data_IF_016216483956
#
_entry.id   IF_016216483956
#
_cell.length_a   1.000
_cell.length_b   1.000
_cell.length_c   1.000
_cell.angle_alpha   90.00
_cell.angle_beta   90.00
_cell.angle_gamma   90.00
#
_symmetry.space_group_name_H-M   'P 1'
#
loop_
_entity.id
_entity.type
_entity.pdbx_description
1 polymer ?
#
# COMPACT_ATOMS: atom_id res chain seq x y z
N UNK A 1 -6.86 10.94 -2.95
CA UNK A 1 -8.04 10.08 -3.40
C UNK A 1 -8.34 9.55 -1.67
N UNK A 2 -8.11 8.62 -1.26
CA UNK A 2 -8.24 7.99 -0.18
C UNK A 2 -8.28 8.63 0.88
N UNK A 3 -7.69 9.76 1.46
CA UNK A 3 -7.65 10.65 2.21
C UNK A 3 -9.02 11.41 2.56
N UNK A 4 -9.19 11.92 1.19
CA UNK A 4 -10.68 12.43 1.09
C UNK A 4 -11.49 11.78 1.27
N UNK A 5 -11.50 10.60 1.37
CA UNK A 5 -13.08 10.03 1.19
C UNK A 5 -12.88 9.53 3.13
N UNK A 6 -11.84 9.90 3.66
CA UNK A 6 -11.76 9.27 5.29
C UNK A 6 -11.24 7.49 4.84
N UNK A 7 -10.70 7.12 4.46
CA UNK A 7 -10.43 5.81 3.93
C UNK A 7 -8.86 5.48 3.79
N UNK A 8 -8.36 4.54 5.39
CA UNK A 8 -7.12 4.03 5.32
C UNK A 8 -6.55 3.63 4.12
N UNK A 9 -5.49 3.91 3.89
CA UNK A 9 -4.55 2.77 3.05
C UNK A 9 -3.31 2.10 3.31
N UNK A 10 -3.25 1.04 3.64
CA UNK A 10 -2.21 0.09 4.73
C UNK A 10 -1.38 -0.88 3.45
N UNK A 11 -0.68 -1.19 3.25
CA UNK A 11 0.57 -1.56 2.62
C UNK A 11 1.60 -2.40 3.88
N UNK A 12 1.65 -3.60 3.54
CA UNK A 12 2.39 -4.78 4.06
C UNK A 12 3.63 -4.46 3.28
N UNK A 13 4.76 -5.03 4.03
CA UNK A 13 6.23 -4.35 3.65
C UNK A 13 6.45 -5.66 2.70
N UNK A 14 5.75 -7.07 2.45
CA UNK A 14 5.65 -8.10 1.52
C UNK A 14 5.62 -7.22 0.30
N UNK A 15 4.40 -6.72 0.09
CA UNK A 15 3.83 -5.88 -0.63
C UNK A 15 4.31 -4.76 -1.27
N UNK A 16 5.37 -4.09 -0.50
CA UNK A 16 6.33 -2.78 -1.26
C UNK A 16 7.32 -3.70 -1.76
N UNK A 17 8.02 -4.43 -1.48
CA UNK A 17 9.13 -4.97 -1.83
C UNK A 17 8.70 -5.64 -3.44
N UNK A 18 7.95 -6.52 -3.25
CA UNK A 18 7.31 -7.17 -4.70
C UNK A 18 7.03 -6.17 -5.48
N UNK A 19 6.04 -5.07 -5.24
CA UNK A 19 6.15 -4.03 -6.00
C UNK A 19 7.25 -2.92 -6.49
N UNK A 20 8.41 -3.45 -5.52
CA UNK A 20 9.47 -2.93 -6.19
C UNK A 20 10.25 -3.78 -7.02
N UNK A 21 10.04 -4.38 -6.90
CA UNK A 21 10.69 -6.07 -7.76
C UNK A 21 10.00 -6.13 -9.35
N UNK A 22 8.73 -5.76 -8.97
CA UNK A 22 7.95 -5.83 -10.32
C UNK A 22 8.17 -4.72 -11.57
N UNK A 23 8.07 -3.19 -10.55
CA UNK A 23 8.63 -2.28 -11.32
C UNK A 23 10.01 -2.38 -11.85
N UNK A 24 11.06 -3.13 -11.32
CA UNK A 24 12.60 -3.02 -11.57
C UNK A 24 12.02 -3.77 -12.90
N UNK A 25 11.35 -5.40 -12.88
CA UNK A 25 11.42 -6.30 -13.94
C UNK A 25 10.60 -5.27 -15.29
N UNK A 26 10.07 -4.49 -15.12
CA UNK A 26 9.52 -3.91 -16.28
C UNK A 26 10.10 -3.14 -16.98
N UNK A 27 11.33 -2.72 -16.49
CA UNK A 27 12.01 -1.42 -16.67
C UNK A 27 11.73 -0.02 -17.24
N UNK A 28 10.45 0.22 -16.10
CA UNK A 28 9.97 1.28 -16.28
C UNK A 28 10.19 2.29 -15.06
N UNK A 29 11.50 2.07 -13.99
CA UNK A 29 11.72 2.60 -12.99
C UNK A 29 10.88 3.08 -12.34
N UNK A 30 11.20 4.44 -11.62
CA UNK A 30 10.28 4.88 -11.07
C UNK A 30 8.69 5.43 -11.54
N UNK A 31 8.70 5.51 -13.06
CA UNK A 31 7.54 5.48 -13.51
C UNK A 31 6.87 4.79 -13.66
N UNK A 32 7.06 3.47 -13.45
CA UNK A 32 6.27 2.63 -13.58
C UNK A 32 5.67 1.66 -12.42
N UNK A 33 6.10 2.45 -11.17
CA UNK A 33 4.91 2.75 -10.31
C UNK A 33 3.90 2.78 -10.22
N UNK A 34 3.19 3.84 -10.52
CA UNK A 34 2.37 4.63 -11.34
C UNK A 34 1.19 3.11 -11.15
N UNK A 35 1.74 3.20 -12.62
CA UNK A 35 1.03 1.84 -13.51
C UNK A 35 0.83 0.37 -12.66
N UNK A 36 1.44 0.00 -12.21
CA UNK A 36 1.01 -1.08 -11.29
C UNK A 36 0.44 -0.38 -10.00
N UNK A 37 0.46 0.36 -8.99
CA UNK A 37 -0.24 0.69 -8.15
C UNK A 37 -1.98 1.08 -8.63
N UNK A 38 -1.72 1.79 -9.55
CA UNK A 38 -3.30 2.01 -10.68
C UNK A 38 -3.81 0.71 -10.63
N UNK A 39 -3.22 -0.11 -11.24
CA UNK A 39 -3.89 -1.12 -11.68
C UNK A 39 -4.30 -2.48 -10.08
N UNK A 40 -3.23 -1.85 -9.18
CA UNK A 40 -3.77 -2.80 -7.92
C UNK A 40 -4.57 -2.35 -7.08
N UNK A 41 -5.17 -0.94 -7.47
CA UNK A 41 -6.02 0.06 -6.32
C UNK A 41 -7.38 0.59 -7.58
N UNK A 42 -7.51 0.03 -8.61
CA UNK A 42 -8.25 0.35 -9.22
C UNK A 42 -9.37 0.17 -9.18
N UNK A 43 -10.15 -1.28 -8.76
CA UNK A 43 -10.86 -1.88 -7.85
C UNK A 43 -11.67 -0.91 -6.60
N UNK A 44 -10.53 -0.68 -5.73
CA UNK A 44 -10.81 -0.09 -4.47
C UNK A 44 -11.45 1.53 -4.64
N UNK A 45 -10.55 2.33 -6.03
CA UNK A 45 -10.81 3.60 -6.13
C UNK A 45 -12.49 3.33 -7.16
N UNK A 46 -12.92 2.72 -7.72
CA UNK A 46 -14.44 1.94 -7.90
C UNK A 46 -14.97 2.18 -6.51
N UNK A 47 -14.98 1.48 -5.57
CA UNK A 47 -16.00 1.18 -4.58
C UNK A 47 -16.20 2.15 -3.51
N UNK A 48 -15.04 3.21 -3.28
CA UNK A 48 -14.92 4.06 -2.53
C UNK A 48 -15.84 5.48 -2.49
N UNK A 49 -15.92 5.78 -3.61
CA UNK A 49 -16.83 6.83 -3.89
C UNK A 49 -18.70 6.38 -3.72
N UNK A 50 -18.79 5.30 -3.44
CA UNK A 50 -20.29 4.80 -3.53
C UNK A 50 -20.24 5.49 -2.32
N UNK A 51 -21.71 5.61 -2.16
CA UNK A 51 -22.28 6.89 -0.62
C UNK A 51 -22.99 5.76 -0.06
N UNK A 52 -22.24 4.46 0.22
CA UNK A 52 -22.79 3.52 1.55
C UNK A 52 -22.53 3.88 2.77
N UNK A 53 -22.93 4.03 3.49
CA UNK A 53 -22.96 3.83 5.46
C UNK A 53 -23.26 2.88 6.02
N UNK A 54 -22.97 3.48 7.36
CA UNK A 54 -22.49 2.60 8.32
C UNK A 54 -21.60 1.21 8.05
N UNK A 55 -22.45 0.05 8.40
CA UNK A 55 -21.34 -1.33 8.19
C UNK A 55 -20.79 -1.41 6.70
N UNK A 56 -21.34 -0.94 5.56
CA UNK A 56 -21.18 -1.11 4.46
C UNK A 56 -19.85 -0.05 3.95
N UNK A 57 -19.87 0.73 4.31
CA UNK A 57 -18.77 2.08 4.34
C UNK A 57 -17.27 1.14 3.92
N UNK A 58 -16.73 1.77 2.91
CA UNK A 58 -15.12 1.49 3.26
C UNK A 58 -14.17 1.95 3.95
N UNK A 59 -14.03 1.55 5.40
CA UNK A 59 -12.83 2.09 5.88
C UNK A 59 -11.34 1.91 6.02
N UNK A 60 -11.28 0.69 5.21
CA UNK A 60 -9.38 0.90 4.64
C UNK A 60 -9.83 -0.13 3.35
N UNK A 61 -8.21 -0.02 2.76
CA UNK A 61 -7.78 -0.65 1.96
C UNK A 61 -6.44 -1.20 2.35
N UNK A 62 -6.11 -2.50 1.94
CA UNK A 62 -5.44 -3.35 2.27
C UNK A 62 -4.41 -3.47 0.94
N UNK A 63 -3.26 -3.58 0.47
CA UNK A 63 -2.54 -3.99 -0.15
C UNK A 63 -1.45 -4.76 0.68
N UNK A 64 -1.38 -6.11 0.11
CA UNK A 64 -0.60 -7.25 0.96
C UNK A 64 -0.07 -8.16 -0.40
N UNK A 65 0.87 -8.87 -0.24
CA UNK A 65 1.66 -9.89 -1.11
C UNK A 65 0.76 -10.51 -2.60
N UNK A 66 -0.26 -11.12 -2.46
CA UNK A 66 -1.56 -11.58 -2.63
C UNK A 66 -2.48 -10.67 -3.62
N UNK A 67 -2.21 -9.43 -3.12
CA UNK A 67 -3.00 -8.69 -3.76
C UNK A 67 -2.42 -7.65 -5.12
N UNK A 68 -0.90 -8.02 -4.83
CA UNK A 68 0.37 -7.59 -5.99
C UNK A 68 0.39 -8.80 -7.45
N UNK A 69 0.28 -9.88 -6.52
CA UNK A 69 0.75 -11.44 -7.43
C UNK A 69 1.97 -11.98 -7.10
N UNK A 70 2.20 -11.96 -8.36
CA UNK A 70 3.79 -12.20 -8.63
C UNK A 70 4.30 -11.06 -9.81
N UNK A 71 5.56 -11.20 -9.74
CA UNK A 71 6.12 -10.17 -11.08
C UNK A 71 5.91 -10.70 -12.47
N UNK A 72 5.56 -11.62 -12.88
CA UNK A 72 4.58 -11.96 -14.12
C UNK A 72 3.39 -11.86 -14.23
N UNK A 73 2.86 -12.16 -13.40
CA UNK A 73 1.61 -12.74 -13.19
C UNK A 73 0.59 -11.10 -11.94
N UNK A 74 -0.44 -10.73 -12.35
CA UNK A 74 -1.05 -10.15 -11.84
C UNK A 74 -2.22 -10.72 -10.78
N UNK A 75 -2.12 -10.52 -9.55
CA UNK A 75 -2.72 -10.34 -8.20
C UNK A 75 -4.16 -10.10 -8.29
N UNK A 76 -5.47 -10.75 -7.46
CA UNK A 76 -6.99 -10.22 -7.52
C UNK A 76 -6.93 -8.53 -7.24
N UNK A 77 -6.32 -7.54 -6.71
CA UNK A 77 -6.14 -6.23 -6.32
C UNK A 77 -6.05 -6.06 -4.92
N UNK A 78 -6.09 -4.95 -4.72
CA UNK A 78 -6.48 -4.51 -2.93
C UNK A 78 -7.76 -4.43 -2.55
N UNK A 79 -7.57 -5.45 -1.29
CA UNK A 79 -8.29 -5.75 -0.48
C UNK A 79 -9.12 -5.01 0.69
N UNK A 80 -10.25 -4.66 0.42
CA UNK A 80 -10.98 -3.30 0.73
C UNK A 80 -11.72 -4.16 2.38
N UNK A 81 -11.74 -3.55 3.29
CA UNK A 81 -12.26 -3.87 4.78
C UNK A 81 -13.59 -2.41 4.51
N UNK A 82 -14.59 -3.12 4.95
CA UNK A 82 -15.97 -2.66 5.57
C UNK A 82 -16.25 -1.86 6.65
N UNK A 83 -16.75 -1.01 6.84
CA UNK A 83 -17.71 -0.96 8.11
C UNK A 83 -16.43 -0.16 9.39
N UNK A 84 -17.08 0.46 10.34
CA UNK A 84 -16.25 1.13 11.36
C UNK A 84 -14.66 0.35 11.77
N UNK A 85 -13.75 0.66 12.08
CA UNK A 85 -12.38 -0.08 12.49
C UNK A 85 -12.48 -1.58 11.55
N UNK A 86 -12.54 -1.43 10.84
CA UNK A 86 -12.06 -2.55 10.27
C UNK A 86 -10.73 -3.09 9.90
N UNK A 87 -9.94 -2.21 9.62
CA UNK A 87 -8.40 -2.16 9.80
C UNK A 87 -7.93 -2.30 11.31
N UNK A 88 -8.35 -1.99 12.10
CA UNK A 88 -7.59 -2.35 13.73
C UNK A 88 -8.53 -3.93 13.84
N UNK A 89 -9.09 -4.55 13.37
CA UNK A 89 -9.80 -5.72 13.54
C UNK A 89 -8.81 -6.50 12.67
N UNK A 90 -8.67 -6.11 11.58
CA UNK A 90 -7.54 -6.86 10.58
C UNK A 90 -6.22 -6.71 10.85
N UNK A 91 -5.85 -5.69 11.40
CA UNK A 91 -3.95 -5.93 11.73
C UNK A 91 -3.98 -6.38 13.40
N UNK A 92 -5.00 -6.76 14.24
CA UNK A 92 -5.19 -7.47 15.29
C UNK A 92 -5.04 -8.97 15.15
N UNK A 93 -5.74 -9.25 14.06
CA UNK A 93 -5.80 -10.98 13.51
C UNK A 93 -4.26 -10.98 12.67
N UNK A 94 -3.59 -10.07 12.36
CA UNK A 94 -2.63 -10.12 11.06
C UNK A 94 -0.91 -9.78 12.32
N UNK A 95 -1.35 -8.95 12.53
CA UNK A 95 -0.13 -8.97 13.80
C UNK A 95 0.57 -9.93 14.50
N UNK A 96 0.10 -11.10 14.43
CA UNK A 96 0.01 -12.30 15.06
C UNK A 96 1.63 -12.97 13.57
N UNK A 97 1.27 -12.30 12.74
CA UNK A 97 2.25 -13.05 11.67
C UNK A 97 2.84 -11.99 10.75
N UNK A 98 3.25 -10.41 10.95
CA UNK A 98 4.53 -9.97 10.40
C UNK A 98 5.40 -9.30 11.25
N UNK A 99 6.02 -9.92 12.63
CA UNK A 99 6.74 -9.09 13.50
C UNK A 99 8.03 -9.98 12.83
N UNK A 100 8.43 -9.13 12.53
CA UNK A 100 10.28 -9.08 12.24
C UNK A 100 10.53 -8.50 11.02
N UNK A 101 10.49 -7.71 10.42
CA UNK A 101 12.01 -7.23 9.68
C UNK A 101 12.13 -5.47 9.33
N UNK A 102 12.33 -4.69 9.92
CA UNK A 102 12.15 -3.31 10.29
C UNK A 102 13.65 -2.70 10.61
N UNK A 103 14.46 -2.97 9.48
CA UNK A 103 15.92 -2.31 9.60
C UNK A 103 15.60 -1.76 8.65
N UNK A 104 15.91 -0.16 8.91
CA UNK A 104 15.74 1.04 7.87
C UNK A 104 17.06 1.56 9.06
N UNK A 105 18.49 0.73 8.15
CA UNK A 105 19.78 1.71 8.57
C UNK A 105 19.79 2.35 7.11
N UNK A 106 19.26 3.56 7.11
CA UNK A 106 19.32 4.54 6.06
C UNK A 106 20.08 5.90 6.63
N UNK A 107 21.09 6.12 7.17
CA UNK A 107 21.58 7.26 8.17
C UNK A 107 21.46 8.22 6.85
N UNK A 108 21.14 9.24 6.85
CA UNK A 108 21.07 10.76 6.84
C UNK A 108 22.47 11.52 6.88
N UNK A 109 23.37 10.98 6.01
CA UNK A 109 24.62 11.74 6.21
C UNK A 109 24.76 13.09 5.29
N UNK A 110 25.34 14.14 5.55
CA UNK A 110 25.59 14.79 4.67
C UNK A 110 24.97 15.94 3.76
N UNK A 111 24.38 16.93 4.60
CA UNK A 111 23.93 18.20 4.15
C UNK A 111 24.41 18.93 5.24
N UNK A 112 25.48 19.67 5.57
CA UNK A 112 26.30 20.85 6.25
C UNK A 112 27.67 20.92 6.17
N UNK A 113 27.68 21.67 4.70
CA UNK A 113 29.15 22.39 4.47
C UNK A 113 29.01 23.46 3.22
N UNK A 114 28.51 24.44 3.58
CA UNK A 114 28.79 25.91 3.04
C UNK A 114 28.15 26.99 3.77
N UNK A 115 28.61 28.04 3.50
CA UNK A 115 28.71 29.21 3.94
C UNK A 115 29.48 29.43 5.17
N UNK A 116 30.70 30.07 5.51
CA UNK A 116 31.09 31.11 6.03
C UNK A 116 32.18 31.79 5.38
N UNK A 117 31.56 32.89 4.32
CA UNK A 117 32.73 34.02 4.03
C UNK A 117 31.44 35.22 3.99
#
# INVERSE_FOLDING_TARGET
MFSMNNVKLHFTESALRLIAKKAMTKNTGARGLRGILENILTEAMYEIPDRRTGEERVDAVVVDEESVGSVERQGPGAKILRGDGALDRYLSKNMAADGLDGDIEGETELSSRAISM
#
